data_IF_022556179186
#
_entry.id   IF_022556179186
#
_cell.length_a   1.000
_cell.length_b   1.000
_cell.length_c   1.000
_cell.angle_alpha   90.00
_cell.angle_beta   90.00
_cell.angle_gamma   90.00
#
_symmetry.space_group_name_H-M   'P 1'
#
loop_
_entity.id
_entity.type
_entity.pdbx_description
1 polymer ?
#
# COMPACT_ATOMS: atom_id res chain seq x y z
N UNK A 1 -7.42 26.74 -42.45
CA UNK A 1 -8.56 27.17 -43.26
C UNK A 1 -9.31 26.40 -43.33
N UNK A 2 -10.42 26.37 -42.59
CA UNK A 2 -11.91 25.86 -42.71
C UNK A 2 -12.89 26.74 -41.72
N UNK A 3 -13.34 27.74 -41.91
CA UNK A 3 -14.58 28.04 -42.60
C UNK A 3 -15.85 27.86 -40.57
N UNK A 4 -15.53 28.73 -40.09
CA UNK A 4 -17.13 29.32 -40.14
C UNK A 4 -18.13 28.46 -38.74
N UNK A 5 -19.14 28.92 -38.23
CA UNK A 5 -19.77 30.54 -37.49
C UNK A 5 -20.93 30.31 -36.52
N UNK A 6 -20.27 31.53 -35.77
CA UNK A 6 -21.03 31.98 -34.77
C UNK A 6 -22.89 31.29 -34.74
N UNK A 7 -23.51 31.61 -33.26
CA UNK A 7 -24.92 32.20 -32.48
C UNK A 7 -24.58 32.42 -30.83
N UNK A 8 -24.46 32.93 -30.12
CA UNK A 8 -25.53 34.27 -29.59
C UNK A 8 -26.56 33.39 -29.18
N UNK A 9 -27.29 34.10 -27.93
CA UNK A 9 -27.22 34.80 -27.33
C UNK A 9 -28.58 34.08 -26.19
N UNK A 10 -28.53 34.42 -24.68
CA UNK A 10 -29.18 35.09 -24.35
C UNK A 10 -29.13 35.35 -22.38
N UNK A 11 -28.94 36.97 -22.19
CA UNK A 11 -29.87 37.62 -21.23
C UNK A 11 -29.76 37.30 -20.00
N UNK A 12 -29.64 37.99 -18.64
CA UNK A 12 -29.67 39.23 -18.84
C UNK A 12 -28.97 40.31 -17.75
N UNK A 13 -28.43 41.19 -17.53
CA UNK A 13 -28.50 42.22 -16.62
C UNK A 13 -29.10 42.78 -15.71
N UNK A 14 -29.54 43.15 -14.48
CA UNK A 14 -29.57 44.20 -13.66
C UNK A 14 -28.57 43.68 -11.96
N UNK A 15 -27.84 45.14 -11.78
CA UNK A 15 -27.65 46.25 -11.45
C UNK A 15 -28.32 46.73 -9.93
N UNK A 16 -27.80 46.48 -9.02
CA UNK A 16 -27.53 48.06 -7.87
C UNK A 16 -28.93 48.63 -6.99
N UNK A 17 -28.80 48.46 -5.62
CA UNK A 17 -28.69 49.72 -5.03
C UNK A 17 -29.69 49.89 -4.12
N UNK A 18 -29.32 50.10 -2.58
CA UNK A 18 -29.81 51.01 -1.60
C UNK A 18 -30.62 51.59 -0.55
N UNK A 19 -30.37 51.43 0.58
CA UNK A 19 -30.97 52.55 1.43
C UNK A 19 -31.58 52.09 3.01
N UNK A 20 -30.92 52.01 3.83
CA UNK A 20 -30.67 52.23 5.63
C UNK A 20 -32.06 52.56 6.08
N UNK A 21 -32.28 51.91 7.36
CA UNK A 21 -32.86 52.86 8.27
C UNK A 21 -32.31 52.49 9.78
N UNK A 22 -32.00 53.29 10.68
CA UNK A 22 -31.23 53.49 12.15
C UNK A 22 -32.13 53.31 13.09
N UNK A 23 -32.06 52.88 14.34
CA UNK A 23 -31.74 53.67 15.55
C UNK A 23 -31.31 53.65 17.17
N UNK A 24 -30.60 54.30 17.22
CA UNK A 24 -30.00 54.51 18.53
C UNK A 24 -30.79 54.09 19.62
N UNK A 25 -29.78 53.83 21.05
CA UNK A 25 -29.60 54.36 22.26
C UNK A 25 -28.48 54.20 22.85
N UNK A 26 -28.09 54.96 23.30
CA UNK A 26 -26.86 55.02 24.22
C UNK A 26 -26.97 54.86 25.89
N UNK A 27 -26.00 54.43 26.48
CA UNK A 27 -25.20 54.84 28.04
C UNK A 27 -24.41 54.31 28.47
N UNK A 28 -23.38 55.21 28.48
CA UNK A 28 -21.61 55.23 29.23
C UNK A 28 -21.46 55.07 30.70
N UNK A 29 -20.13 54.60 31.01
CA UNK A 29 -19.95 54.19 32.10
C UNK A 29 -18.70 53.27 32.38
N UNK A 30 -17.30 53.56 32.01
CA UNK A 30 -16.29 54.11 33.09
C UNK A 30 -15.57 52.69 33.39
N UNK A 31 -14.05 53.00 33.68
CA UNK A 31 -12.86 53.16 34.05
C UNK A 31 -12.98 51.17 34.84
N UNK A 32 -11.61 51.49 34.40
CA UNK A 32 -10.40 50.36 34.86
C UNK A 32 -9.89 48.92 34.85
N UNK A 33 -8.73 48.74 34.83
CA UNK A 33 -8.55 47.35 34.25
C UNK A 33 -7.79 46.78 36.27
N UNK A 34 -7.87 45.12 35.90
CA UNK A 34 -7.30 44.68 37.02
C UNK A 34 -6.23 43.62 36.69
N UNK A 35 -5.00 43.69 37.05
CA UNK A 35 -3.93 43.23 36.79
C UNK A 35 -3.68 42.28 38.35
N UNK A 36 -2.59 41.11 37.81
CA UNK A 36 -2.23 40.06 38.60
C UNK A 36 -3.02 38.96 39.25
N UNK A 37 -2.39 37.43 38.99
CA UNK A 37 -1.36 37.22 39.56
C UNK A 37 -1.33 35.82 39.20
N UNK A 38 0.00 35.41 38.95
CA UNK A 38 0.72 34.05 39.01
C UNK A 38 0.65 33.46 39.84
N UNK A 39 -0.07 32.74 40.71
CA UNK A 39 0.59 31.64 41.62
C UNK A 39 1.72 31.07 40.88
N UNK A 40 2.83 30.56 41.11
CA UNK A 40 4.00 30.11 41.57
C UNK A 40 3.60 28.53 42.48
N UNK A 41 3.17 27.49 42.66
CA UNK A 41 2.95 26.46 43.24
C UNK A 41 4.47 25.93 43.73
N UNK A 42 5.41 26.41 44.71
CA UNK A 42 6.16 25.52 44.93
C UNK A 42 6.51 23.75 45.46
N UNK A 43 7.11 23.62 44.82
CA UNK A 43 7.37 22.13 45.02
C UNK A 43 7.83 21.64 46.85
N UNK A 44 7.14 20.22 47.01
CA UNK A 44 8.25 20.13 48.11
C UNK A 44 7.96 18.49 48.18
N UNK A 45 9.15 18.22 48.64
CA UNK A 45 9.92 16.58 48.15
C UNK A 45 8.85 15.80 49.36
N UNK A 46 8.21 14.88 49.31
CA UNK A 46 7.15 13.45 50.21
C UNK A 46 8.80 12.61 50.17
N UNK A 47 8.58 12.02 51.43
CA UNK A 47 9.83 11.07 51.77
C UNK A 47 9.44 9.08 51.01
N UNK A 48 10.25 8.48 51.00
CA UNK A 48 10.28 7.46 49.88
C UNK A 48 9.26 6.10 50.43
N UNK A 49 8.88 5.81 49.47
CA UNK A 49 8.04 4.82 49.72
C UNK A 49 8.78 3.57 49.55
N UNK A 50 8.33 2.51 50.33
CA UNK A 50 9.12 1.18 50.56
C UNK A 50 8.64 -0.28 49.82
N UNK A 51 9.94 -0.55 49.39
CA UNK A 51 9.68 -1.66 47.79
C UNK A 51 9.38 -2.80 48.58
N UNK A 52 7.91 -3.48 47.93
CA UNK A 52 7.45 -4.69 47.87
C UNK A 52 7.54 -5.30 47.07
N UNK A 53 8.61 -6.45 47.48
CA UNK A 53 9.11 -7.00 46.21
C UNK A 53 7.92 -8.60 45.81
N UNK A 54 7.01 -8.23 45.04
CA UNK A 54 6.46 -9.57 44.60
C UNK A 54 7.14 -10.05 43.28
N UNK A 55 7.07 -11.75 43.70
CA UNK A 55 8.13 -12.11 42.91
C UNK A 55 6.69 -12.73 42.19
N UNK A 56 6.61 -12.86 41.12
CA UNK A 56 5.79 -13.59 39.92
C UNK A 56 6.54 -14.82 39.66
N UNK A 57 6.19 -16.15 39.55
CA UNK A 57 6.71 -17.18 39.12
C UNK A 57 6.05 -17.37 37.78
N UNK A 58 6.36 -16.48 36.60
CA UNK A 58 5.42 -17.43 35.43
C UNK A 58 6.12 -18.58 34.98
N UNK A 59 5.36 -19.54 34.80
CA UNK A 59 5.70 -21.69 34.66
C UNK A 59 5.17 -21.09 32.80
N UNK A 60 5.89 -21.35 32.29
CA UNK A 60 6.02 -21.12 30.77
C UNK A 60 6.58 -22.65 30.70
N UNK A 61 4.97 -23.41 30.17
CA UNK A 61 5.28 -24.96 29.21
C UNK A 61 4.48 -24.46 28.50
N UNK A 62 4.88 -24.31 26.89
CA UNK A 62 3.94 -24.41 26.08
C UNK A 62 5.09 -24.42 24.81
N UNK A 63 4.85 -25.95 24.81
CA UNK A 63 6.09 -26.60 23.35
C UNK A 63 5.57 -25.93 22.10
N UNK A 64 5.98 -25.22 21.05
CA UNK A 64 5.99 -25.01 20.17
C UNK A 64 5.99 -26.04 19.01
N UNK A 65 5.26 -26.24 17.90
CA UNK A 65 5.58 -27.32 16.83
C UNK A 65 6.75 -26.60 16.32
N UNK A 66 7.53 -27.35 16.18
CA UNK A 66 9.12 -26.93 15.53
C UNK A 66 8.37 -26.82 13.95
N UNK A 67 8.59 -26.05 13.03
CA UNK A 67 8.15 -25.51 11.40
C UNK A 67 9.62 -26.09 10.78
N UNK A 68 9.71 -27.09 10.44
CA UNK A 68 11.37 -27.44 9.23
C UNK A 68 11.00 -26.60 8.61
N UNK A 69 12.31 -26.12 8.30
CA UNK A 69 12.82 -25.49 7.08
C UNK A 69 12.77 -26.54 5.88
N UNK A 70 11.93 -26.64 5.09
CA UNK A 70 12.39 -27.33 3.69
C UNK A 70 10.99 -27.61 3.14
N UNK A 71 10.97 -27.13 2.07
CA UNK A 71 9.83 -26.67 1.07
C UNK A 71 9.76 -25.20 1.04
N UNK A 72 9.89 -24.93 -0.83
CA UNK A 72 9.30 -24.11 -1.36
C UNK A 72 7.83 -24.38 -1.33
N UNK A 73 6.91 -24.55 -0.55
CA UNK A 73 5.57 -24.85 -0.86
C UNK A 73 4.54 -23.63 -1.54
N UNK A 74 3.75 -23.97 -2.80
CA UNK A 74 3.13 -23.67 -3.52
C UNK A 74 2.40 -22.47 -2.07
N UNK A 75 2.91 -21.62 -1.68
CA UNK A 75 2.17 -20.69 -1.17
C UNK A 75 1.11 -19.93 -1.67
N UNK A 76 -0.21 -20.47 -1.41
CA UNK A 76 -1.68 -19.54 -1.83
C UNK A 76 -1.09 -18.32 -2.05
N UNK A 77 -1.84 -17.90 -3.20
CA UNK A 77 -1.49 -16.46 -3.19
C UNK A 77 -2.68 -15.67 -2.25
N UNK A 78 -0.98 -14.51 -1.27
CA UNK A 78 -2.02 -13.79 -0.55
C UNK A 78 -3.07 -12.75 -0.82
N UNK A 79 -3.00 -12.56 -2.08
CA UNK A 79 -4.28 -12.01 -2.67
C UNK A 79 -4.32 -12.43 -4.21
N UNK A 80 -5.45 -12.42 -4.67
CA UNK A 80 -5.80 -12.45 -6.47
C UNK A 80 -5.25 -10.88 -7.08
N UNK A 81 -4.73 -10.65 -8.41
CA UNK A 81 -4.77 -9.13 -8.65
C UNK A 81 -5.54 -9.09 -9.73
N UNK A 82 -6.38 -7.59 -9.98
CA UNK A 82 -6.99 -7.38 -11.01
C UNK A 82 -6.19 -7.54 -12.50
N UNK A 83 -5.41 -8.44 -13.06
CA UNK A 83 -4.93 -8.12 -13.99
C UNK A 83 -5.54 -8.03 -15.44
N UNK A 84 -5.46 -7.45 -16.34
CA UNK A 84 -5.56 -7.32 -17.75
C UNK A 84 -5.15 -8.44 -18.39
N UNK A 85 -5.24 -9.86 -18.74
CA UNK A 85 -4.74 -10.58 -19.31
C UNK A 85 -5.11 -10.41 -20.84
N UNK A 86 -6.28 -10.40 -21.09
CA UNK A 86 -6.52 -9.45 -22.35
C UNK A 86 -5.80 -8.66 -23.41
N UNK A 87 -4.95 -8.07 -22.25
CA UNK A 87 -4.85 -6.14 -22.27
C UNK A 87 -2.79 -6.91 -23.14
N UNK A 88 -2.48 -7.51 -22.08
CA UNK A 88 -1.35 -8.73 -22.14
C UNK A 88 -1.32 -9.27 -23.24
N UNK A 89 -2.16 -10.21 -23.59
CA UNK A 89 -2.13 -10.91 -24.91
C UNK A 89 -1.97 -10.06 -26.14
N UNK A 90 -3.09 -9.10 -26.02
CA UNK A 90 -2.83 -8.28 -27.22
C UNK A 90 -2.08 -7.36 -27.81
N UNK A 91 -1.11 -6.88 -26.64
CA UNK A 91 0.25 -6.21 -26.63
C UNK A 91 1.08 -6.75 -25.93
N UNK A 92 1.98 -7.79 -26.67
CA UNK A 92 2.72 -8.78 -25.88
C UNK A 92 3.82 -8.21 -26.29
N UNK A 93 4.55 -7.59 -27.05
CA UNK A 93 5.58 -6.73 -27.49
C UNK A 93 5.91 -5.72 -26.34
N UNK A 94 4.67 -4.92 -26.98
CA UNK A 94 4.64 -3.62 -26.03
C UNK A 94 4.74 -4.22 -24.68
N UNK A 95 4.31 -5.09 -24.03
CA UNK A 95 4.45 -5.40 -22.31
C UNK A 95 6.04 -6.02 -22.21
N UNK A 96 6.27 -7.13 -23.46
CA UNK A 96 7.93 -7.26 -23.42
C UNK A 96 9.28 -6.22 -23.06
N UNK A 97 8.81 -5.40 -24.15
CA UNK A 97 9.75 -4.34 -24.30
C UNK A 97 9.56 -3.27 -22.87
N UNK A 98 8.48 -3.07 -22.47
CA UNK A 98 8.39 -2.32 -21.01
C UNK A 98 8.92 -3.04 -19.88
N UNK A 99 8.71 -5.00 -19.85
CA UNK A 99 9.94 -5.27 -18.95
C UNK A 99 11.14 -5.20 -18.48
N UNK A 100 11.89 -5.56 -20.21
CA UNK A 100 13.20 -5.65 -21.05
C UNK A 100 13.78 -4.12 -20.28
N UNK A 101 13.03 -2.86 -20.74
CA UNK A 101 13.64 -1.50 -20.12
C UNK A 101 13.71 -1.21 -19.20
N UNK A 102 12.55 -1.77 -18.22
CA UNK A 102 13.05 -1.77 -16.50
C UNK A 102 13.49 -2.86 -16.15
N UNK A 103 14.44 -3.44 -16.94
CA UNK A 103 15.16 -4.36 -16.44
C UNK A 103 14.80 -5.69 -15.59
N UNK A 104 13.28 -6.15 -16.33
CA UNK A 104 12.72 -7.11 -15.36
C UNK A 104 12.23 -7.92 -16.05
N UNK A 105 12.99 -10.03 -15.30
CA UNK A 105 12.89 -10.72 -15.71
C UNK A 105 11.71 -11.61 -15.58
N UNK A 106 10.59 -11.15 -16.87
CA UNK A 106 9.37 -11.73 -16.78
C UNK A 106 9.65 -12.54 -18.06
N UNK A 107 8.94 -13.77 -18.90
CA UNK A 107 8.42 -14.40 -20.01
C UNK A 107 6.92 -14.13 -19.89
N UNK A 108 6.61 -12.96 -20.81
CA UNK A 108 5.59 -12.60 -21.34
C UNK A 108 4.79 -13.63 -22.12
N UNK A 109 5.53 -13.97 -22.96
CA UNK A 109 5.12 -15.27 -23.90
C UNK A 109 4.57 -16.78 -22.73
N UNK A 110 5.49 -17.01 -21.77
CA UNK A 110 4.90 -17.99 -21.11
C UNK A 110 3.33 -17.59 -20.47
N UNK A 111 3.23 -16.04 -19.37
CA UNK A 111 1.93 -15.94 -19.52
C UNK A 111 0.70 -15.86 -19.81
N UNK A 112 1.00 -15.57 -21.58
CA UNK A 112 0.15 -16.08 -22.46
C UNK A 112 -0.08 -16.85 -22.80
N UNK A 113 0.67 -18.26 -23.14
CA UNK A 113 0.23 -19.70 -23.08
C UNK A 113 -0.20 -19.59 -21.85
N UNK A 114 -0.12 -19.79 -20.82
CA UNK A 114 -1.08 -20.33 -19.51
C UNK A 114 -2.24 -19.63 -19.39
N UNK A 115 -2.44 -18.53 -20.01
CA UNK A 115 -3.55 -17.91 -20.37
C UNK A 115 -4.55 -18.34 -21.05
N UNK A 116 -3.82 -18.86 -22.37
CA UNK A 116 -4.88 -19.64 -23.28
C UNK A 116 -4.96 -21.32 -22.85
N UNK A 117 -3.83 -21.62 -22.65
CA UNK A 117 -4.51 -23.21 -21.28
C UNK A 117 -5.88 -22.88 -20.21
N UNK A 118 -5.46 -21.51 -19.39
CA UNK A 118 -6.79 -21.81 -18.68
C UNK A 118 -7.66 -21.36 -19.25
N UNK A 119 -7.86 -20.80 -20.28
CA UNK A 119 -9.48 -20.58 -21.53
C UNK A 119 -9.97 -21.66 -22.22
N UNK A 120 -8.53 -22.20 -22.58
CA UNK A 120 -9.15 -23.95 -23.28
C UNK A 120 -9.68 -24.66 -22.25
N UNK A 121 -9.00 -24.71 -20.56
CA UNK A 121 -9.68 -25.68 -19.54
C UNK A 121 -11.03 -25.50 -19.30
N UNK A 122 -11.10 -23.71 -19.01
CA UNK A 122 -12.55 -23.51 -18.83
C UNK A 122 -13.56 -23.50 -19.80
N UNK A 123 -13.36 -23.50 -21.10
CA UNK A 123 -14.29 -23.68 -21.69
C UNK A 123 -14.54 -25.74 -22.09
N UNK A 124 -13.94 -26.49 -21.74
CA UNK A 124 -13.91 -27.46 -21.30
C UNK A 124 -14.75 -28.14 -20.09
N UNK A 125 -14.53 -27.15 -19.24
CA UNK A 125 -15.71 -27.39 -17.90
C UNK A 125 -16.59 -26.75 -18.42
N UNK A 126 -16.94 -26.04 -19.06
CA UNK A 126 -18.37 -25.47 -19.31
C UNK A 126 -18.52 -26.57 -20.56
N UNK A 127 -18.13 -27.30 -21.22
CA UNK A 127 -18.97 -28.25 -22.13
C UNK A 127 -19.19 -29.47 -21.06
N UNK A 128 -18.58 -29.84 -20.31
CA UNK A 128 -19.33 -30.80 -19.13
C UNK A 128 -20.19 -30.11 -18.24
N UNK A 129 -20.15 -29.05 -17.84
CA UNK A 129 -21.40 -28.70 -17.31
C UNK A 129 -22.28 -28.65 -18.20
N UNK A 130 -22.37 -28.21 -19.49
CA UNK A 130 -23.37 -28.26 -20.27
C UNK A 130 -24.03 -30.07 -20.68
N UNK A 131 -22.85 -31.06 -20.68
CA UNK A 131 -22.95 -32.65 -20.65
C UNK A 131 -23.97 -32.91 -19.45
N UNK A 132 -23.42 -32.21 -18.28
CA UNK A 132 -24.01 -32.51 -16.58
C UNK A 132 -25.75 -32.39 -16.76
N UNK A 133 -25.49 -30.94 -17.85
CA UNK A 133 -27.18 -30.47 -17.28
C UNK A 133 -27.87 -31.29 -18.00
N UNK A 134 -27.59 -31.40 -19.32
CA UNK A 134 -28.02 -32.09 -20.46
C UNK A 134 -28.55 -34.03 -19.81
N UNK A 135 -27.69 -34.23 -19.53
CA UNK A 135 -28.04 -35.77 -18.78
C UNK A 135 -28.94 -35.88 -17.59
N UNK A 136 -28.46 -34.79 -16.94
CA UNK A 136 -29.92 -34.33 -15.99
C UNK A 136 -30.93 -34.22 -16.13
N UNK A 137 -31.48 -33.47 -17.94
CA UNK A 137 -32.71 -33.06 -18.27
C UNK A 137 -33.26 -34.35 -18.82
N UNK A 138 -32.57 -35.24 -19.78
CA UNK A 138 -32.60 -36.99 -20.30
C UNK A 138 -33.00 -38.01 -18.97
N UNK A 139 -32.72 -37.43 -18.25
CA UNK A 139 -33.47 -38.28 -16.80
C UNK A 139 -34.57 -38.14 -15.76
N UNK A 140 -35.16 -36.68 -16.51
CA UNK A 140 -37.08 -36.13 -16.08
C UNK A 140 -37.99 -37.47 -17.05
N UNK A 141 -38.11 -38.21 -16.92
CA UNK A 141 -39.39 -39.10 -17.28
C UNK A 141 -39.72 -40.39 -16.96
N UNK A 142 -40.58 -41.14 -17.54
CA UNK A 142 -40.51 -42.44 -17.40
C UNK A 142 -39.72 -43.49 -18.39
N UNK A 143 -38.63 -43.71 -17.72
CA UNK A 143 -37.54 -44.44 -18.77
C UNK A 143 -37.27 -45.94 -17.92
N UNK A 144 -36.80 -46.98 -19.02
CA UNK A 144 -36.24 -48.20 -18.40
C UNK A 144 -35.36 -48.46 -17.33
N UNK A 145 -35.24 -49.03 -16.63
CA UNK A 145 -34.41 -49.32 -15.57
C UNK A 145 -32.96 -49.46 -15.88
N UNK A 146 -32.18 -49.59 -16.63
CA UNK A 146 -31.41 -49.83 -17.64
C UNK A 146 -30.69 -48.52 -17.76
N UNK A 147 -31.33 -47.88 -18.83
CA UNK A 147 -31.27 -46.48 -19.54
C UNK A 147 -30.93 -45.66 -18.25
N UNK A 148 -32.08 -45.59 -17.38
CA UNK A 148 -31.99 -45.15 -15.72
C UNK A 148 -30.33 -45.19 -15.25
N UNK A 149 -29.85 -46.42 -15.31
CA UNK A 149 -28.17 -46.73 -14.63
C UNK A 149 -27.36 -46.13 -15.83
N UNK A 150 -26.92 -46.79 -17.05
CA UNK A 150 -26.16 -46.20 -17.75
C UNK A 150 -26.13 -43.63 -17.64
N UNK A 151 -27.44 -43.69 -17.48
CA UNK A 151 -26.93 -42.21 -17.31
C UNK A 151 -26.93 -41.52 -16.15
N UNK A 152 -27.23 -42.42 -14.37
CA UNK A 152 -26.51 -42.45 -13.60
C UNK A 152 -24.79 -42.31 -13.49
N UNK A 153 -24.36 -43.66 -14.44
CA UNK A 153 -23.00 -44.02 -14.95
C UNK A 153 -22.27 -42.73 -15.25
N UNK A 154 -22.70 -42.55 -16.34
CA UNK A 154 -22.03 -41.04 -17.25
C UNK A 154 -22.19 -40.08 -16.29
N UNK A 155 -23.62 -39.29 -15.38
CA UNK A 155 -23.00 -38.64 -14.76
C UNK A 155 -22.33 -38.57 -13.50
N UNK A 156 -22.05 -39.66 -13.00
CA UNK A 156 -20.67 -40.09 -12.24
C UNK A 156 -19.25 -40.03 -12.93
N UNK A 157 -19.11 -40.34 -13.98
CA UNK A 157 -18.44 -39.88 -15.04
C UNK A 157 -17.91 -38.63 -15.15
N UNK A 158 -19.22 -37.55 -15.82
CA UNK A 158 -19.21 -36.47 -15.70
C UNK A 158 -18.31 -35.42 -14.37
N UNK A 159 -19.32 -36.06 -13.64
CA UNK A 159 -18.73 -35.41 -11.97
C UNK A 159 -16.95 -35.42 -10.97
N UNK A 160 -16.99 -36.53 -11.50
CA UNK A 160 -15.23 -36.80 -11.42
C UNK A 160 -14.32 -36.56 -12.26
N UNK A 161 -14.71 -36.82 -13.88
CA UNK A 161 -13.88 -35.61 -14.46
C UNK A 161 -13.96 -33.89 -14.13
N UNK A 162 -14.76 -33.17 -13.54
CA UNK A 162 -15.21 -32.32 -13.57
C UNK A 162 -14.46 -31.53 -12.37
N UNK A 163 -14.36 -32.78 -11.42
CA UNK A 163 -13.50 -32.43 -10.06
C UNK A 163 -12.06 -32.28 -10.20
N UNK A 164 -11.81 -33.33 -11.36
CA UNK A 164 -10.34 -33.16 -11.37
C UNK A 164 -10.09 -31.93 -12.06
N UNK A 165 -10.40 -31.37 -13.04
CA UNK A 165 -10.71 -30.42 -13.99
C UNK A 165 -10.61 -28.92 -13.75
N UNK A 166 -11.43 -29.09 -12.59
CA UNK A 166 -11.39 -27.57 -11.36
C UNK A 166 -10.59 -27.59 -10.51
N UNK A 167 -10.06 -28.86 -10.32
CA UNK A 167 -8.01 -28.80 -9.44
C UNK A 167 -7.06 -28.16 -10.60
N UNK A 168 -7.24 -28.53 -11.44
CA UNK A 168 -5.90 -28.34 -12.55
C UNK A 168 -6.29 -26.47 -12.78
N UNK A 169 -7.38 -26.20 -13.07
CA UNK A 169 -8.05 -25.03 -13.11
C UNK A 169 -7.36 -23.75 -12.36
N UNK A 170 -7.58 -24.15 -10.81
CA UNK A 170 -7.07 -23.85 -9.33
C UNK A 170 -6.11 -23.75 -9.28
N UNK A 171 -4.72 -24.64 -9.78
CA UNK A 171 -3.50 -24.51 -10.08
C UNK A 171 -2.99 -23.63 -11.13
N UNK A 172 -3.71 -24.00 -12.23
CA UNK A 172 -2.94 -23.25 -13.40
C UNK A 172 -3.39 -21.12 -12.94
N UNK A 173 -4.43 -21.36 -12.77
CA UNK A 173 -5.13 -19.96 -11.80
C UNK A 173 -3.89 -19.19 -11.02
N UNK A 174 -3.44 -20.04 -9.87
CA UNK A 174 -2.68 -19.72 -9.00
C UNK A 174 -1.33 -18.88 -9.53
N UNK A 175 -0.76 -20.20 -10.88
CA UNK A 175 0.59 -20.01 -11.54
C UNK A 175 0.70 -18.95 -12.16
N UNK A 176 -0.35 -18.90 -13.11
CA UNK A 176 -0.80 -17.23 -13.83
C UNK A 176 -0.79 -16.18 -13.72
N UNK A 177 -1.56 -16.22 -11.87
CA UNK A 177 -1.54 -15.15 -10.99
C UNK A 177 -0.06 -14.63 -10.65
N UNK A 178 0.24 -15.84 -10.44
CA UNK A 178 1.85 -15.34 -10.01
C UNK A 178 2.98 -14.95 -10.75
N UNK A 179 2.88 -15.17 -11.64
CA UNK A 179 3.67 -14.84 -12.57
C UNK A 179 3.29 -13.47 -13.32
N UNK A 180 2.11 -12.90 -13.36
CA UNK A 180 1.50 -11.98 -13.72
C UNK A 180 1.77 -10.69 -12.75
N UNK A 181 1.48 -11.45 -11.24
CA UNK A 181 1.82 -10.42 -10.37
C UNK A 181 3.59 -9.77 -10.53
N UNK A 182 4.05 -10.11 -11.49
CA UNK A 182 5.54 -9.86 -11.31
C UNK A 182 5.63 -8.51 -12.52
N UNK A 183 4.86 -9.10 -13.69
CA UNK A 183 4.85 -7.39 -14.19
C UNK A 183 5.05 -6.42 -13.87
N UNK A 184 5.77 -5.03 -14.39
CA UNK A 184 5.85 -4.51 -13.71
C UNK A 184 4.71 -3.53 -14.56
N UNK A 185 3.78 -2.55 -14.01
CA UNK A 185 3.51 -1.04 -14.95
C UNK A 185 3.96 -0.67 -15.73
N UNK A 186 2.74 -0.21 -16.85
CA UNK A 186 3.53 0.50 -17.65
C UNK A 186 4.13 1.70 -17.93
N UNK A 187 5.05 2.10 -18.48
CA UNK A 187 6.17 3.64 -18.24
C UNK A 187 5.38 4.61 -19.00
N UNK A 188 5.38 5.17 -18.46
CA UNK A 188 5.28 7.07 -19.69
C UNK A 188 5.79 6.99 -20.45
N UNK A 189 5.17 7.12 -21.61
CA UNK A 189 6.07 7.45 -22.72
C UNK A 189 7.79 8.64 -22.67
N UNK A 190 7.22 9.99 -21.84
CA UNK A 190 8.11 10.74 -21.59
C UNK A 190 9.17 10.54 -20.24
N UNK A 191 9.50 9.06 -19.75
CA UNK A 191 10.23 8.50 -18.66
C UNK A 191 11.51 8.46 -19.60
N UNK A 192 12.58 8.90 -19.15
CA UNK A 192 14.16 8.48 -19.63
C UNK A 192 14.49 7.44 -19.43
N UNK A 193 14.71 7.02 -20.68
CA UNK A 193 15.02 5.39 -20.34
C UNK A 193 16.35 4.76 -20.01
N UNK A 194 16.74 4.15 -19.06
CA UNK A 194 18.37 3.96 -18.87
C UNK A 194 18.50 4.00 -17.03
N UNK A 195 19.75 4.16 -16.23
CA UNK A 195 19.95 3.69 -14.85
C UNK A 195 19.66 5.41 -14.69
N UNK A 196 19.78 5.00 -13.15
CA UNK A 196 19.73 6.83 -12.39
C UNK A 196 20.64 7.75 -13.38
N UNK A 197 21.99 7.41 -14.45
CA UNK A 197 22.72 8.38 -14.98
C UNK A 197 21.68 8.90 -16.02
N UNK A 198 20.78 8.16 -16.36
CA UNK A 198 20.39 8.93 -17.41
C UNK A 198 18.88 10.24 -16.68
N UNK A 199 18.80 10.02 -15.43
CA UNK A 199 17.67 10.71 -14.88
C UNK A 199 18.14 12.60 -15.60
N UNK A 200 17.32 12.91 -16.05
CA UNK A 200 16.47 14.60 -16.50
C UNK A 200 16.34 15.34 -15.35
N UNK A 201 17.29 16.27 -15.28
CA UNK A 201 17.27 17.25 -14.07
C UNK A 201 16.22 18.15 -14.81
N UNK A 202 14.87 18.26 -14.42
CA UNK A 202 13.39 19.29 -14.59
C UNK A 202 13.57 20.62 -14.55
N UNK A 203 14.18 20.94 -13.20
CA UNK A 203 13.73 22.25 -12.56
C UNK A 203 15.39 22.14 -11.78
N UNK A 204 16.18 23.30 -11.30
CA UNK A 204 16.64 23.44 -10.24
C UNK A 204 16.26 24.82 -9.46
N UNK A 205 16.17 24.82 -8.48
CA UNK A 205 15.89 26.15 -7.87
C UNK A 205 16.88 26.68 -6.31
N UNK A 206 16.91 27.70 -6.66
CA UNK A 206 17.50 28.12 -5.60
C UNK A 206 19.00 28.30 -6.36
N UNK A 207 20.24 28.45 -5.20
CA UNK A 207 21.75 28.86 -5.88
C UNK A 207 22.58 27.92 -4.57
N UNK A 208 23.51 27.16 -5.01
CA UNK A 208 24.09 26.48 -4.01
C UNK A 208 25.25 27.50 -3.30
N UNK A 209 25.02 27.32 -1.89
CA UNK A 209 25.10 28.38 -0.53
C UNK A 209 26.91 28.34 -0.81
N UNK A 210 27.64 29.80 -1.61
CA UNK A 210 29.08 29.88 -0.87
C UNK A 210 29.38 29.63 0.02
N UNK A 211 30.17 28.71 0.64
CA UNK A 211 30.83 29.30 2.54
C UNK A 211 32.23 29.63 2.11
N UNK A 212 33.36 30.31 3.30
CA UNK A 212 34.47 30.67 3.25
C UNK A 212 35.12 29.99 4.52
N UNK A 213 34.63 28.68 5.26
CA UNK A 213 34.73 28.07 5.51
C UNK A 213 34.83 26.35 5.02
N UNK A 214 35.43 25.55 5.53
CA UNK A 214 35.85 23.80 5.02
C UNK A 214 33.96 23.58 5.58
N UNK A 215 32.83 22.86 4.71
CA UNK A 215 31.82 22.72 5.22
C UNK A 215 32.12 20.86 5.41
N UNK A 216 31.62 21.06 7.11
CA UNK A 216 31.24 19.80 7.85
C UNK A 216 30.45 18.94 7.29
N UNK A 217 29.65 17.73 7.20
CA UNK A 217 28.90 16.95 7.25
C UNK A 217 27.95 17.21 7.74
N UNK A 218 26.98 16.55 8.03
CA UNK A 218 25.54 16.99 8.60
C UNK A 218 25.41 16.19 9.99
N UNK A 219 26.43 14.83 9.94
CA UNK A 219 26.46 14.37 11.21
C UNK A 219 27.82 14.90 12.23
N UNK A 220 28.89 15.13 11.93
CA UNK A 220 29.57 16.19 12.80
C UNK A 220 29.21 17.67 12.91
N UNK A 221 28.21 18.23 12.24
CA UNK A 221 27.71 19.17 12.76
C UNK A 221 26.52 19.01 13.92
N UNK A 222 25.57 17.52 13.58
CA UNK A 222 24.51 17.30 14.92
C UNK A 222 25.20 16.98 16.04
N UNK A 223 26.24 16.11 15.76
CA UNK A 223 26.70 16.09 16.89
C UNK A 223 28.23 16.67 17.91
N UNK A 224 28.56 17.89 17.30
CA UNK A 224 29.21 18.88 17.97
C UNK A 224 27.77 19.99 18.49
N UNK A 225 26.94 19.87 18.04
CA UNK A 225 25.59 20.80 18.63
C UNK A 225 24.68 19.55 19.58
N UNK A 226 24.88 18.31 19.74
CA UNK A 226 24.14 17.17 20.81
C UNK A 226 22.91 17.28 20.05
N UNK A 227 22.82 17.52 19.06
CA UNK A 227 21.45 17.20 18.27
C UNK A 227 21.53 15.52 18.12
N UNK A 228 22.24 14.96 17.58
CA UNK A 228 22.58 13.54 17.66
C UNK A 228 23.48 12.49 18.57
N UNK A 229 22.79 11.81 18.62
CA UNK A 229 23.42 10.42 19.72
C UNK A 229 23.12 9.11 19.25
N UNK A 230 24.29 8.67 18.28
CA UNK A 230 24.81 7.38 17.98
C UNK A 230 25.18 6.39 18.51
N UNK A 231 25.95 6.73 19.65
CA UNK A 231 26.45 5.44 20.72
C UNK A 231 25.14 4.99 21.27
N UNK A 232 24.51 5.74 22.02
CA UNK A 232 23.00 5.16 22.71
C UNK A 232 22.34 4.49 21.55
N UNK A 233 22.20 5.23 20.48
CA UNK A 233 21.33 4.60 19.32
C UNK A 233 21.74 3.26 19.02
N UNK A 234 22.70 3.03 18.75
CA UNK A 234 23.73 1.26 18.31
C UNK A 234 23.41 0.80 19.45
N UNK A 235 23.98 0.99 20.67
CA UNK A 235 23.55 0.13 21.95
C UNK A 235 22.31 -0.61 21.74
N UNK A 236 21.65 0.40 21.32
CA UNK A 236 20.00 -0.23 21.55
C UNK A 236 19.13 -1.11 20.69
N UNK A 237 19.32 -0.40 19.62
CA UNK A 237 18.77 -0.62 17.92
C UNK A 237 19.38 -1.39 17.28
N UNK A 238 20.56 -1.11 17.47
CA UNK A 238 22.07 -1.91 16.61
C UNK A 238 22.10 -0.54 15.38
N UNK A 239 23.02 -0.91 14.55
CA UNK A 239 23.91 0.39 13.10
C UNK A 239 22.67 0.67 12.71
N UNK A 240 22.71 2.10 12.57
CA UNK A 240 21.90 3.04 11.57
C UNK A 240 20.78 3.60 12.50
N UNK A 241 20.75 3.37 13.94
CA UNK A 241 19.51 4.16 14.05
C UNK A 241 20.28 4.97 15.26
N UNK A 242 19.87 6.60 15.55
CA UNK A 242 20.45 7.42 16.19
C UNK A 242 18.96 7.76 16.94
N UNK A 243 19.46 8.52 18.15
CA UNK A 243 18.80 9.47 19.29
C UNK A 243 19.01 11.12 18.59
N UNK A 244 17.46 11.28 18.65
CA UNK A 244 17.51 12.52 18.47
C UNK A 244 17.43 13.59 19.66
N UNK A 245 18.48 14.30 19.82
CA UNK A 245 17.79 14.95 20.99
C UNK A 245 18.49 16.55 21.03
N UNK A 246 18.03 17.06 22.46
CA UNK A 246 17.44 18.25 22.43
C UNK A 246 17.06 19.32 21.14
N UNK A 247 18.04 19.84 20.79
CA UNK A 247 17.26 21.28 19.34
C UNK A 247 17.08 20.33 17.92
N UNK A 248 17.98 19.11 17.88
CA UNK A 248 17.68 18.47 17.28
C UNK A 248 16.11 17.29 17.15
N UNK A 249 15.85 17.02 18.27
CA UNK A 249 14.27 16.46 18.57
C UNK A 249 13.52 17.66 18.36
N UNK A 250 13.61 18.71 18.78
CA UNK A 250 12.60 20.40 18.69
C UNK A 250 12.88 20.54 17.01
N UNK A 251 13.47 20.46 16.37
CA UNK A 251 14.24 20.79 15.01
C UNK A 251 12.78 19.58 14.55
N UNK A 252 13.03 18.07 14.50
CA UNK A 252 12.41 17.49 13.84
C UNK A 252 10.62 17.54 14.05
N UNK A 253 9.87 17.88 15.16
CA UNK A 253 9.08 18.21 15.45
C UNK A 253 8.23 19.58 14.45
N UNK A 254 9.25 20.38 14.52
CA UNK A 254 9.08 22.01 14.24
C UNK A 254 8.60 21.71 12.69
N UNK A 255 9.61 20.64 11.87
CA UNK A 255 9.57 20.62 10.29
C UNK A 255 8.38 19.50 9.82
N UNK A 256 7.75 18.37 10.94
CA UNK A 256 6.73 17.91 11.10
C UNK A 256 5.49 18.39 10.46
N UNK A 257 5.64 19.52 11.74
CA UNK A 257 4.17 20.76 12.25
C UNK A 257 4.34 21.73 10.54
N UNK A 258 5.56 22.19 10.65
CA UNK A 258 5.42 22.92 9.26
C UNK A 258 4.79 21.99 8.00
N UNK A 259 5.27 21.01 7.86
CA UNK A 259 5.20 19.98 6.69
C UNK A 259 3.36 19.78 6.36
N UNK A 260 2.62 19.17 7.93
CA UNK A 260 1.57 19.43 8.34
C UNK A 260 0.64 20.90 8.00
N UNK A 261 0.95 22.02 8.19
CA UNK A 261 0.60 22.97 8.09
C UNK A 261 0.27 23.48 6.92
N UNK A 262 1.31 23.43 5.95
CA UNK A 262 1.03 23.76 4.38
C UNK A 262 0.46 22.67 3.65
N UNK A 263 0.37 21.20 4.05
CA UNK A 263 -0.54 20.40 3.19
C UNK A 263 -2.04 20.83 3.72
N UNK A 264 -2.48 21.31 5.13
CA UNK A 264 -3.55 21.24 5.70
C UNK A 264 -4.41 22.60 5.13
N UNK A 265 -3.58 23.62 4.59
CA UNK A 265 -3.77 25.20 3.95
C UNK A 265 -3.84 24.70 2.40
N UNK A 266 -4.25 23.66 1.99
CA UNK A 266 -4.31 23.27 0.37
C UNK A 266 -4.98 22.21 0.50
N UNK A 267 -6.36 21.78 1.27
CA UNK A 267 -6.92 21.08 1.87
C UNK A 267 -6.96 19.57 1.85
N UNK A 268 -5.86 19.39 2.19
CA UNK A 268 -5.68 17.78 2.45
C UNK A 268 -6.36 17.20 3.68
N UNK A 269 -6.82 16.30 3.86
CA UNK A 269 -7.30 15.54 4.98
C UNK A 269 -6.56 14.81 5.84
N UNK A 270 -6.20 15.14 7.15
CA UNK A 270 -4.94 14.77 8.00
C UNK A 270 -5.30 13.39 8.25
N UNK A 271 -4.71 12.57 8.31
CA UNK A 271 -5.01 11.22 8.98
C UNK A 271 -4.12 10.63 9.58
N UNK A 272 -4.27 9.91 10.58
CA UNK A 272 -3.43 8.75 11.63
C UNK A 272 -3.49 7.58 11.40
N UNK A 273 -2.55 6.82 10.85
CA UNK A 273 -2.70 5.18 10.26
C UNK A 273 -2.12 3.93 11.40
N UNK A 274 -2.11 3.36 11.58
CA UNK A 274 -1.51 2.38 11.73
C UNK A 274 0.15 2.09 11.47
N UNK A 275 0.83 1.80 12.44
CA UNK A 275 2.35 1.42 11.68
C UNK A 275 2.58 -0.26 11.04
N UNK A 276 1.77 -0.93 11.53
CA UNK A 276 1.88 -2.12 11.19
C UNK A 276 0.62 -2.25 9.88
N UNK A 277 0.77 -3.35 9.05
CA UNK A 277 -0.05 -3.97 8.56
C UNK A 277 -0.17 -5.28 7.42
N UNK A 278 -1.07 -5.79 7.34
CA UNK A 278 -0.85 -7.73 6.74
C UNK A 278 -0.12 -7.64 5.44
N UNK A 279 1.06 -8.56 5.59
CA UNK A 279 1.94 -8.77 4.46
C UNK A 279 0.93 -8.74 3.33
N UNK A 280 0.20 -9.27 2.85
CA UNK A 280 -0.61 -9.06 1.37
C UNK A 280 -1.22 -7.49 0.84
N UNK A 281 -1.17 -6.34 2.03
CA UNK A 281 -1.21 -5.17 1.73
C UNK A 281 0.20 -4.63 1.40
N UNK A 282 0.98 -4.81 1.88
CA UNK A 282 2.74 -4.77 1.28
C UNK A 282 3.04 -5.29 0.02
N UNK A 283 2.34 -6.27 -0.56
CA UNK A 283 2.61 -7.23 -1.36
C UNK A 283 1.44 -6.43 -2.48
N UNK A 284 0.05 -5.37 -2.16
CA UNK A 284 -0.74 -5.21 -3.01
C UNK A 284 -0.16 -3.88 -3.50
N UNK A 285 0.49 -3.08 -2.68
CA UNK A 285 1.12 -1.54 -3.31
C UNK A 285 2.45 -2.07 -4.07
N UNK A 286 2.88 -3.48 -4.63
CA UNK A 286 3.93 -3.42 -5.42
C UNK A 286 5.07 -3.57 -4.28
N UNK A 287 5.37 -3.27 -3.21
CA UNK A 287 6.46 -3.71 -2.31
C UNK A 287 6.70 -5.12 -1.81
N UNK A 288 6.31 -5.97 -3.61
CA UNK A 288 6.48 -7.25 -3.33
C UNK A 288 8.27 -7.51 -3.47
N UNK A 289 9.07 -8.24 -2.54
CA UNK A 289 10.25 -8.44 -2.58
C UNK A 289 10.72 -9.69 -3.77
N UNK A 290 11.60 -8.77 -5.10
CA UNK A 290 11.50 -9.41 -6.51
C UNK A 290 13.12 -10.16 -6.10
N UNK A 291 13.38 -10.36 -4.79
CA UNK A 291 15.10 -10.69 -4.31
C UNK A 291 14.48 -11.30 -3.53
N UNK A 292 15.69 -12.43 -3.03
CA UNK A 292 15.67 -12.82 -1.44
C UNK A 292 15.59 -11.46 -0.40
N UNK A 293 16.01 -10.29 -0.57
CA UNK A 293 16.23 -9.22 0.41
C UNK A 293 15.13 -8.47 0.87
N UNK A 294 14.45 -8.37 1.81
CA UNK A 294 13.29 -7.55 1.70
C UNK A 294 13.93 -6.50 2.71
N UNK A 295 13.04 -5.05 2.03
CA UNK A 295 13.11 -4.08 3.10
C UNK A 295 12.20 -3.85 3.66
N UNK A 296 11.35 -4.65 4.29
CA UNK A 296 9.87 -4.61 5.25
C UNK A 296 10.25 -5.49 6.33
N UNK A 297 10.23 -4.93 7.76
CA UNK A 297 10.56 -5.55 8.56
C UNK A 297 9.33 -6.26 9.15
N UNK A 298 9.16 -7.31 9.06
CA UNK A 298 8.05 -8.54 9.73
C UNK A 298 7.96 -9.37 11.10
N UNK A 299 6.64 -8.90 11.78
CA UNK A 299 6.62 -9.51 12.70
C UNK A 299 6.81 -11.27 13.15
N UNK A 300 7.46 -11.71 13.99
CA UNK A 300 7.75 -13.00 13.72
C UNK A 300 6.59 -13.98 14.59
N UNK A 301 5.65 -14.99 14.27
CA UNK A 301 4.75 -15.63 14.43
C UNK A 301 3.16 -15.06 14.03
N UNK A 302 3.32 -13.60 13.36
CA UNK A 302 2.31 -12.83 12.72
C UNK A 302 2.37 -12.94 11.08
N UNK A 303 1.18 -12.26 10.69
CA UNK A 303 0.91 -12.05 9.18
C UNK A 303 1.64 -10.51 9.23
N UNK A 304 1.67 -9.72 10.21
CA UNK A 304 2.36 -8.69 10.28
C UNK A 304 3.47 -7.51 10.13
N UNK A 305 3.93 -6.72 9.11
CA UNK A 305 4.64 -6.64 8.83
C UNK A 305 4.57 -4.81 9.40
N UNK A 306 6.14 -4.07 9.38
CA UNK A 306 6.02 -2.38 9.37
C UNK A 306 6.28 -1.96 7.91
N UNK A 307 5.21 -0.46 8.19
CA UNK A 307 4.83 -0.25 6.64
C UNK A 307 6.46 1.25 6.90
N UNK A 308 7.38 0.72 5.40
CA UNK A 308 8.36 1.46 5.27
C UNK A 308 7.81 2.90 4.66
N UNK A 309 6.69 3.40 4.42
CA UNK A 309 5.87 4.82 4.24
C UNK A 309 4.51 4.56 4.23
N UNK A 310 3.86 6.02 4.67
CA UNK A 310 2.25 6.32 5.32
C UNK A 310 1.75 5.91 3.51
N UNK A 311 2.27 5.60 2.72
CA UNK A 311 1.73 5.33 1.02
C UNK A 311 1.11 3.76 1.67
N UNK A 312 2.03 2.67 2.03
CA UNK A 312 1.08 1.88 1.64
C UNK A 312 -0.22 1.28 2.48
N UNK A 313 -0.82 2.44 3.42
CA UNK A 313 -2.00 2.26 3.93
C UNK A 313 -2.86 2.44 3.18
N UNK A 314 -2.73 3.33 1.42
CA UNK A 314 -3.70 3.82 0.98
C UNK A 314 -4.06 2.85 0.02
N UNK A 315 -2.98 2.24 -0.43
CA UNK A 315 -3.02 0.54 -1.58
C UNK A 315 -3.24 -0.57 -1.01
N UNK A 316 -3.99 -0.48 0.47
CA UNK A 316 -4.64 -1.37 0.65
C UNK A 316 -6.43 -1.49 1.00
N UNK A 317 -7.03 0.06 0.75
CA UNK A 317 -8.14 -0.25 0.33
C UNK A 317 -9.28 0.27 -0.64
#
# INVERSE_FOLDING_TARGET
MHRTFVRSAMHRRVVAAAAARTRTTSSSSSSSPLAASVVARRWTPGRPAQRATLATRASATSEAPALNASGETNKALAWKAAIDFKFVRDNAELVQKNATTRKVDVDVQEIIAKYEALNALNFKCDELRERRNANAKSMKGKMDKEVRDGLIAEGKAIKDELAALEGDLAGLESELQTMAQRLPNLTHPDVPIGSEENTVTRATVGEQRAFTFPVQNHVDVGEKLGMFDFETGSKVSGSRFVYLTGVGAMLELALINWAFAKVLSKGFKPMMVPDMVRSSVVEKCGFQPRAENTQVYSIENSDLCMAGTAGIFFGGG
#
